data_IF_434280796723
#
_entry.id   IF_434280796723
#
_cell.length_a   1.000
_cell.length_b   1.000
_cell.length_c   1.000
_cell.angle_alpha   90.00
_cell.angle_beta   90.00
_cell.angle_gamma   90.00
#
_symmetry.space_group_name_H-M   'P 1'
#
loop_
_entity.id
_entity.type
_entity.pdbx_description
1 polymer ?
#
# COMPACT_ATOMS: atom_id res chain seq x y z
N UNK A 1 38.05 -35.12 12.80
CA UNK A 1 36.45 -35.38 13.22
C UNK A 1 35.94 -33.89 13.94
N UNK A 2 35.47 -33.07 12.94
CA UNK A 2 34.65 -31.58 13.02
C UNK A 2 33.92 -31.76 14.06
N UNK A 3 33.04 -31.75 15.00
CA UNK A 3 32.15 -32.54 15.92
C UNK A 3 30.27 -31.55 15.29
N UNK A 4 29.69 -32.47 14.89
CA UNK A 4 28.39 -32.34 14.87
C UNK A 4 28.06 -31.71 15.36
N UNK A 5 28.01 -31.45 17.37
CA UNK A 5 27.03 -30.20 17.77
C UNK A 5 27.64 -28.73 17.18
N UNK A 6 28.82 -28.23 16.62
CA UNK A 6 29.02 -27.22 15.89
C UNK A 6 27.80 -27.18 14.93
N UNK A 7 27.97 -27.58 14.31
CA UNK A 7 26.89 -27.37 12.81
C UNK A 7 25.54 -26.91 13.34
N UNK A 8 24.80 -28.13 14.66
CA UNK A 8 23.60 -27.96 15.06
C UNK A 8 23.59 -26.55 15.53
N UNK A 9 24.09 -26.17 16.33
CA UNK A 9 24.56 -24.47 16.84
C UNK A 9 23.97 -23.39 15.89
N UNK A 10 25.39 -23.74 14.99
CA UNK A 10 25.36 -22.66 13.86
C UNK A 10 24.05 -22.39 12.89
N UNK A 11 23.08 -23.53 12.88
CA UNK A 11 22.22 -23.59 11.99
C UNK A 11 20.93 -23.21 13.03
N UNK A 12 20.47 -23.54 14.11
CA UNK A 12 19.91 -22.79 15.04
C UNK A 12 20.00 -21.25 15.07
N UNK A 13 21.24 -20.61 15.45
CA UNK A 13 21.46 -19.28 15.78
C UNK A 13 21.01 -18.60 14.46
N UNK A 14 21.30 -19.44 12.87
CA UNK A 14 20.99 -18.62 11.73
C UNK A 14 19.44 -18.68 11.41
N UNK A 15 18.75 -19.84 11.69
CA UNK A 15 17.18 -20.24 11.19
C UNK A 15 16.01 -19.31 12.00
N UNK A 16 16.78 -18.98 13.44
CA UNK A 16 15.49 -18.18 14.05
C UNK A 16 15.69 -16.98 13.54
N UNK A 17 16.26 -16.35 13.76
CA UNK A 17 16.41 -14.90 13.45
C UNK A 17 15.40 -14.66 12.27
N UNK A 18 15.23 -15.71 11.32
CA UNK A 18 14.99 -15.27 9.73
C UNK A 18 13.44 -16.12 10.00
N UNK A 19 13.31 -16.92 10.65
CA UNK A 19 11.57 -17.15 11.29
C UNK A 19 10.99 -16.31 11.73
N UNK A 20 11.40 -15.51 12.56
CA UNK A 20 11.15 -14.59 13.28
C UNK A 20 11.04 -13.36 12.63
N UNK A 21 11.60 -12.77 11.54
CA UNK A 21 11.56 -11.93 10.50
C UNK A 21 10.60 -12.12 9.42
N UNK A 22 10.94 -13.81 8.97
CA UNK A 22 9.44 -13.80 8.21
C UNK A 22 7.89 -13.72 8.83
N UNK A 23 7.98 -13.99 9.78
CA UNK A 23 6.79 -14.01 10.87
C UNK A 23 6.03 -13.12 10.81
N UNK A 24 7.46 -11.78 11.43
CA UNK A 24 6.71 -10.55 10.89
C UNK A 24 6.28 -9.81 10.08
N UNK A 25 6.90 -10.08 9.09
CA UNK A 25 6.60 -9.89 7.59
C UNK A 25 5.18 -9.89 7.31
N UNK A 26 4.63 -11.23 7.75
CA UNK A 26 2.83 -12.11 7.74
C UNK A 26 1.88 -10.77 8.95
N UNK A 27 2.54 -11.18 10.01
CA UNK A 27 1.86 -10.58 11.51
C UNK A 27 1.41 -9.20 11.64
N UNK A 28 2.40 -8.16 10.73
CA UNK A 28 2.37 -7.12 11.16
C UNK A 28 1.48 -6.11 10.31
N UNK A 29 1.14 -6.82 8.91
CA UNK A 29 0.24 -6.39 7.58
C UNK A 29 -1.35 -6.91 8.69
N UNK A 30 -1.98 -8.43 9.26
CA UNK A 30 -2.27 -8.44 9.70
C UNK A 30 -3.35 -7.89 10.87
N UNK A 31 -2.16 -7.39 12.00
CA UNK A 31 -2.49 -6.54 13.17
C UNK A 31 -2.53 -5.38 13.03
N UNK A 32 -2.11 -4.98 11.45
CA UNK A 32 -2.29 -3.59 10.71
C UNK A 32 -3.61 -3.27 10.59
N UNK A 33 -4.26 -4.13 9.67
CA UNK A 33 -5.40 -4.12 9.36
C UNK A 33 -6.55 -4.66 10.60
N UNK A 34 -6.11 -5.38 11.39
CA UNK A 34 -7.24 -5.53 12.69
C UNK A 34 -7.34 -4.42 13.39
N UNK A 35 -6.02 -3.48 13.62
CA UNK A 35 -6.42 -2.53 14.25
C UNK A 35 -7.00 -1.11 13.36
N UNK A 36 -6.90 -1.32 12.32
CA UNK A 36 -7.59 -0.17 11.29
C UNK A 36 -9.17 -0.53 11.18
N UNK A 37 -9.49 -1.71 11.18
CA UNK A 37 -10.77 -1.59 10.98
C UNK A 37 -11.36 -1.34 12.64
N UNK A 38 -10.99 -1.32 13.64
CA UNK A 38 -11.08 -1.13 15.09
C UNK A 38 -11.01 0.40 15.41
N UNK A 39 -10.53 1.64 14.45
CA UNK A 39 -10.38 3.02 14.06
C UNK A 39 -9.27 3.35 14.65
N UNK A 40 -8.18 2.36 15.31
CA UNK A 40 -7.03 2.26 16.19
C UNK A 40 -6.21 3.17 15.41
N UNK A 41 -5.43 3.88 15.71
CA UNK A 41 -4.26 4.70 14.79
C UNK A 41 -3.13 4.21 15.41
N UNK A 42 -2.90 3.10 15.92
CA UNK A 42 -1.99 1.76 16.46
C UNK A 42 -1.34 0.98 14.68
N UNK A 43 -2.77 1.24 13.70
CA UNK A 43 -2.63 0.71 12.84
C UNK A 43 -1.67 1.16 11.71
N UNK A 44 -1.62 2.73 11.79
CA UNK A 44 -0.20 3.53 10.98
C UNK A 44 0.62 3.14 11.54
N UNK A 45 1.16 2.93 12.47
CA UNK A 45 2.69 2.19 13.40
C UNK A 45 2.79 0.98 13.12
N UNK A 46 1.75 0.14 13.17
CA UNK A 46 1.72 -1.25 12.79
C UNK A 46 2.60 -1.60 10.97
N UNK A 47 1.59 -1.07 10.28
CA UNK A 47 1.87 -0.24 8.61
C UNK A 47 3.18 0.05 8.27
N UNK A 48 3.31 0.87 9.36
CA UNK A 48 5.00 1.30 9.11
C UNK A 48 6.00 0.64 9.46
N UNK A 49 5.98 -0.20 10.30
CA UNK A 49 6.31 -1.16 10.59
C UNK A 49 6.84 -2.19 9.50
N UNK A 50 5.72 -2.85 9.06
CA UNK A 50 5.71 -3.85 8.10
C UNK A 50 6.15 -3.23 6.58
N UNK A 51 6.38 -1.88 6.33
CA UNK A 51 7.01 -1.54 5.41
C UNK A 51 8.51 -1.38 5.56
N UNK A 52 9.55 -0.72 6.82
CA UNK A 52 10.40 -0.71 7.09
C UNK A 52 11.09 -1.95 7.01
N UNK A 53 10.67 -3.44 7.52
CA UNK A 53 10.89 -4.85 8.10
C UNK A 53 11.04 -5.35 6.36
N UNK A 54 10.32 -4.64 5.45
CA UNK A 54 10.35 -5.45 3.95
C UNK A 54 11.16 -4.73 3.22
N UNK A 55 11.84 -5.82 2.58
CA UNK A 55 13.32 -5.42 1.42
C UNK A 55 12.29 -4.95 0.12
N UNK A 56 13.90 -4.23 -0.26
CA UNK A 56 12.71 -3.25 -1.39
C UNK A 56 13.14 -4.34 -2.66
N UNK A 57 13.63 -5.31 -2.70
CA UNK A 57 13.18 -6.44 -3.44
C UNK A 57 11.73 -6.79 -3.80
N UNK A 58 11.39 -6.96 -2.26
CA UNK A 58 9.60 -7.81 -2.46
C UNK A 58 8.39 -7.21 -1.50
N UNK A 59 9.02 -5.59 -1.91
CA UNK A 59 8.50 -4.03 -1.96
C UNK A 59 7.02 -4.50 -3.40
N UNK A 60 5.98 -5.25 -2.55
CA UNK A 60 4.93 -4.91 -2.95
C UNK A 60 4.24 -3.60 -3.60
N UNK A 61 3.31 -3.26 -3.92
CA UNK A 61 2.54 -1.85 -3.58
C UNK A 61 1.44 -1.64 -2.69
N UNK A 62 1.24 -3.00 -1.59
CA UNK A 62 0.21 -3.35 -0.61
C UNK A 62 0.89 -2.73 0.50
N UNK A 63 2.12 -2.66 0.55
CA UNK A 63 2.50 -2.28 2.11
C UNK A 63 2.25 -0.80 1.97
N UNK A 64 2.62 0.43 0.72
CA UNK A 64 2.95 1.41 1.36
C UNK A 64 0.99 1.85 0.84
N UNK A 65 0.72 0.93 0.14
CA UNK A 65 -1.53 0.99 0.16
C UNK A 65 -1.88 1.38 1.19
N UNK A 66 -1.43 -0.14 2.16
CA UNK A 66 -1.89 -0.09 3.26
C UNK A 66 -1.78 1.22 4.46
N UNK A 67 -0.53 1.83 4.26
CA UNK A 67 -0.19 2.42 5.10
C UNK A 67 -0.51 3.77 4.90
N UNK A 68 -0.79 4.13 3.49
CA UNK A 68 -1.34 5.39 3.03
C UNK A 68 -2.56 5.43 3.25
N UNK A 69 -3.65 4.65 3.38
CA UNK A 69 -4.83 4.11 3.37
C UNK A 69 -4.93 4.50 5.17
N UNK A 70 -4.10 4.22 5.94
CA UNK A 70 -4.22 4.08 7.05
C UNK A 70 -3.91 5.62 7.57
N UNK A 71 -2.55 6.20 7.11
CA UNK A 71 -2.32 7.66 7.37
C UNK A 71 -3.70 7.97 6.83
N UNK A 72 -4.12 8.37 5.76
CA UNK A 72 -5.69 9.21 5.16
C UNK A 72 -6.94 9.01 6.84
N UNK A 73 -6.95 8.09 6.85
CA UNK A 73 -8.02 7.72 7.92
C UNK A 73 -7.48 8.60 9.15
N UNK A 74 -6.72 8.70 9.54
CA UNK A 74 -6.02 10.14 10.70
C UNK A 74 -5.13 10.63 10.33
N UNK A 75 -6.36 11.35 9.44
CA UNK A 75 -5.80 13.06 8.96
C UNK A 75 -4.59 13.33 8.75
N UNK A 76 -3.43 11.98 8.38
CA UNK A 76 -2.57 12.16 8.09
C UNK A 76 -1.91 12.16 6.57
N UNK A 77 -2.66 13.78 5.72
CA UNK A 77 -3.18 13.70 4.36
C UNK A 77 -1.64 13.70 3.72
N UNK A 78 -0.83 14.59 3.70
CA UNK A 78 0.72 14.64 2.98
C UNK A 78 1.50 13.04 3.44
N UNK A 79 1.63 12.35 4.52
CA UNK A 79 1.82 10.97 4.50
C UNK A 79 1.42 10.53 3.42
N UNK A 80 -0.34 10.15 3.84
CA UNK A 80 -1.43 9.00 2.73
C UNK A 80 -1.18 9.65 1.43
N UNK A 81 -1.15 10.23 0.88
CA UNK A 81 -0.72 11.06 -0.42
C UNK A 81 0.53 10.19 -1.19
N UNK A 82 1.63 10.80 -0.10
CA UNK A 82 3.14 10.39 -0.24
C UNK A 82 3.33 8.57 -0.46
N UNK A 83 2.72 8.31 -0.06
CA UNK A 83 2.68 6.53 0.30
C UNK A 83 1.70 6.11 -0.71
N UNK A 84 0.39 6.32 -0.99
CA UNK A 84 -0.41 5.90 -2.38
C UNK A 84 0.32 6.28 -3.46
N UNK A 85 0.92 7.41 -3.61
CA UNK A 85 1.40 7.81 -4.70
C UNK A 85 2.78 6.61 -4.82
N UNK A 86 3.61 6.40 -3.92
CA UNK A 86 4.63 5.52 -4.55
C UNK A 86 3.40 3.81 -4.52
N UNK A 87 2.89 3.50 -4.09
CA UNK A 87 1.67 2.33 -4.38
C UNK A 87 1.56 2.20 -5.76
N UNK A 88 0.86 3.37 -5.99
CA UNK A 88 0.69 3.89 -7.61
C UNK A 88 1.97 3.34 -8.77
N UNK A 89 2.75 4.12 -7.93
CA UNK A 89 4.00 3.82 -9.34
C UNK A 89 4.26 2.20 -9.06
N UNK A 90 4.24 1.56 -8.07
CA UNK A 90 4.34 -0.04 -8.17
C UNK A 90 3.59 -0.84 -8.62
N UNK A 91 2.34 -0.23 -8.20
CA UNK A 91 1.62 -1.14 -8.60
C UNK A 91 1.38 -1.29 -10.68
N UNK A 92 1.63 -0.27 -11.04
CA UNK A 92 1.61 -0.01 -12.59
C UNK A 92 3.11 -0.59 -13.54
N UNK A 93 3.68 -0.76 -12.39
CA UNK A 93 5.18 -1.15 -12.32
C UNK A 93 4.89 -2.90 -12.69
N UNK A 94 4.03 -3.41 -12.12
CA UNK A 94 4.21 -4.85 -11.68
C UNK A 94 2.75 -5.49 -12.66
N UNK A 95 1.65 -4.66 -12.71
CA UNK A 95 1.04 -4.57 -13.92
C UNK A 95 1.33 -4.93 -15.11
N UNK A 96 2.39 -3.38 -15.54
CA UNK A 96 2.78 -3.70 -17.01
C UNK A 96 3.85 -5.00 -17.66
N UNK A 97 4.56 -5.41 -16.26
CA UNK A 97 5.29 -6.41 -16.26
C UNK A 97 4.78 -7.66 -16.35
N UNK A 98 3.34 -8.02 -16.13
CA UNK A 98 2.39 -9.06 -15.86
C UNK A 98 1.37 -8.95 -17.70
N UNK A 99 1.67 -8.07 -18.22
CA UNK A 99 0.72 -7.51 -19.55
C UNK A 99 -0.70 -7.20 -18.75
N UNK A 100 -1.10 -7.01 -17.64
CA UNK A 100 -2.00 -7.24 -17.71
C UNK A 100 -2.81 -5.82 -17.91
N UNK A 101 -3.87 -5.68 -18.84
CA UNK A 101 -4.60 -4.46 -19.19
C UNK A 101 -5.37 -4.08 -17.89
N UNK A 102 -5.30 -2.31 -17.94
CA UNK A 102 -6.24 -1.53 -16.91
C UNK A 102 -7.42 -2.62 -16.57
N UNK A 103 -7.66 -3.09 -15.35
CA UNK A 103 -8.80 -3.48 -14.83
C UNK A 103 -9.10 -2.00 -13.70
N UNK A 104 -10.63 -2.49 -13.95
CA UNK A 104 -11.63 -0.99 -13.62
C UNK A 104 -11.50 -1.56 -12.03
N UNK A 105 -11.46 -2.78 -11.73
CA UNK A 105 -11.50 -3.60 -10.60
C UNK A 105 -9.97 -4.11 -10.00
N UNK A 106 -9.37 -3.72 -10.57
CA UNK A 106 -7.82 -4.00 -10.65
C UNK A 106 -7.23 -3.71 -9.67
N UNK A 107 -5.81 -4.15 -8.92
CA UNK A 107 -4.97 -3.51 -8.09
C UNK A 107 -4.62 -1.32 -8.20
N UNK A 108 -4.37 -1.41 -9.60
CA UNK A 108 -4.19 -0.08 -9.83
C UNK A 108 -5.59 1.02 -9.33
N UNK A 109 -6.83 0.38 -10.30
CA UNK A 109 -8.13 1.35 -9.34
C UNK A 109 -8.46 1.72 -7.86
N UNK A 110 -7.98 -0.10 -7.53
CA UNK A 110 -7.85 0.34 -5.75
C UNK A 110 -7.40 1.67 -5.35
N UNK A 111 -5.95 1.61 -5.57
CA UNK A 111 -4.65 2.45 -5.14
C UNK A 111 -5.15 3.73 -5.86
N UNK A 112 -6.19 4.17 -6.90
CA UNK A 112 -6.27 5.41 -7.58
C UNK A 112 -7.46 5.59 -6.80
N UNK A 113 -8.33 4.84 -6.18
CA UNK A 113 -9.39 5.39 -5.56
C UNK A 113 -9.00 5.87 -4.55
N UNK A 114 -8.39 5.40 -3.58
CA UNK A 114 -8.20 5.80 -2.23
C UNK A 114 -7.11 7.72 -2.56
N UNK A 115 -6.47 7.47 -3.49
CA UNK A 115 -5.28 8.51 -3.79
C UNK A 115 -6.03 9.98 -4.30
N UNK A 116 -7.27 9.37 -5.43
CA UNK A 116 -8.13 10.49 -5.93
C UNK A 116 -8.98 10.68 -4.30
N UNK A 117 -9.30 10.09 -3.12
CA UNK A 117 -9.51 10.69 -1.79
C UNK A 117 -8.66 11.30 -0.73
N UNK A 118 -7.45 11.13 -0.58
CA UNK A 118 -6.35 11.73 -0.55
C UNK A 118 -5.94 12.99 -0.77
N UNK A 119 -6.17 13.69 -2.36
CA UNK A 119 -5.98 14.56 -2.85
C UNK A 119 -7.58 15.85 -2.64
N UNK A 120 -8.49 14.92 -2.72
CA UNK A 120 -9.45 15.72 -2.05
C UNK A 120 -9.67 16.51 -0.61
N UNK A 121 -9.30 15.50 0.03
CA UNK A 121 -9.30 15.84 1.33
C UNK A 121 -7.87 16.92 1.75
N UNK A 122 -7.06 17.06 1.00
CA UNK A 122 -6.05 18.19 0.71
C UNK A 122 -6.49 19.13 0.13
N UNK A 123 -7.44 19.24 -0.74
CA UNK A 123 -7.59 20.41 -1.88
C UNK A 123 -9.03 21.20 -1.31
N UNK A 124 -10.01 20.29 0.09
CA UNK A 124 -10.97 20.97 0.37
C UNK A 124 -9.84 21.42 2.18
N UNK A 125 -9.36 21.39 2.27
CA UNK A 125 -8.27 21.38 3.51
C UNK A 125 -7.54 23.49 2.91
N UNK A 126 -7.17 22.84 1.52
CA UNK A 126 -6.42 24.23 1.45
C UNK A 126 -7.41 24.96 0.90
N UNK A 127 -8.66 25.14 0.85
CA UNK A 127 -9.90 25.66 0.72
C UNK A 127 -9.85 26.67 -0.91
N UNK A 128 -9.93 27.90 -0.95
CA UNK A 128 -9.63 28.42 -2.66
C UNK A 128 -8.69 27.88 -2.99
N UNK A 129 -7.06 27.54 -2.51
CA UNK A 129 -6.37 27.33 -3.12
C UNK A 129 -6.39 26.05 -3.35
N UNK A 130 -7.51 25.24 -3.11
CA UNK A 130 -7.08 23.68 -3.37
C UNK A 130 -7.72 23.38 -4.61
N UNK A 131 -7.93 24.05 -5.72
CA UNK A 131 -8.41 23.76 -6.99
C UNK A 131 -7.72 22.84 -7.77
N UNK A 132 -6.27 23.16 -7.63
CA UNK A 132 -5.85 21.93 -8.63
C UNK A 132 -5.52 20.87 -8.18
N UNK A 133 -5.72 20.41 -6.57
CA UNK A 133 -5.97 19.35 -5.65
C UNK A 133 -7.04 18.76 -6.28
N UNK A 134 -8.06 19.42 -6.10
CA UNK A 134 -9.52 19.05 -6.42
C UNK A 134 -9.32 18.29 -8.05
N UNK A 135 -9.13 19.37 -8.71
CA UNK A 135 -8.63 18.64 -10.30
C UNK A 135 -7.84 17.25 -10.01
N UNK A 136 -6.50 17.50 -9.72
CA UNK A 136 -5.75 16.03 -9.16
C UNK A 136 -6.73 15.07 -9.02
N UNK A 137 -7.26 14.84 -8.32
CA UNK A 137 -8.38 14.10 -7.45
C UNK A 137 -9.38 13.44 -8.68
N UNK A 138 -9.77 14.25 -9.40
CA UNK A 138 -10.38 13.94 -10.89
C UNK A 138 -9.74 13.13 -11.36
N UNK A 139 -8.49 13.83 -11.74
CA UNK A 139 -7.97 13.17 -13.23
C UNK A 139 -7.21 11.60 -12.70
N UNK A 140 -6.86 11.66 -11.23
CA UNK A 140 -6.53 10.71 -10.81
C UNK A 140 -7.35 9.17 -11.01
N UNK A 141 -8.62 9.71 -10.37
CA UNK A 141 -9.57 8.54 -10.81
C UNK A 141 -10.41 8.18 -12.27
N UNK A 142 -10.05 8.73 -12.79
CA UNK A 142 -10.44 8.83 -14.09
C UNK A 142 -10.46 7.64 -14.64
N UNK A 143 -8.75 7.30 -15.39
CA UNK A 143 -8.57 5.70 -16.07
C UNK A 143 -9.75 4.97 -15.52
N UNK A 144 -10.12 5.03 -14.35
CA UNK A 144 -10.69 3.83 -13.40
C UNK A 144 -12.74 4.09 -14.01
N UNK A 145 -13.35 5.15 -14.20
CA UNK A 145 -14.21 5.43 -14.41
C UNK A 145 -14.97 5.19 -15.74
N UNK A 146 -14.35 5.78 -16.79
CA UNK A 146 -14.30 5.72 -18.07
C UNK A 146 -14.11 4.25 -18.82
N UNK A 147 -13.49 3.04 -18.29
CA UNK A 147 -13.76 1.89 -18.40
C UNK A 147 -14.85 1.52 -18.36
N UNK A 148 -15.59 1.67 -17.02
CA UNK A 148 -17.11 1.13 -16.88
C UNK A 148 -17.99 1.52 -17.77
N UNK A 149 -17.52 2.82 -18.20
CA UNK A 149 -18.88 3.19 -19.41
C UNK A 149 -19.00 2.68 -20.41
N UNK A 150 -18.04 2.39 -21.25
CA UNK A 150 -18.22 1.36 -22.47
C UNK A 150 -18.68 0.16 -22.25
N UNK A 151 -18.73 0.04 -21.29
CA UNK A 151 -19.06 -1.45 -21.23
C UNK A 151 -20.35 -1.90 -21.26
N UNK A 152 -21.14 -0.24 -20.68
CA UNK A 152 -22.72 -0.33 -20.62
C UNK A 152 -23.08 -0.21 -21.65
N UNK A 153 -22.32 0.54 -22.57
CA UNK A 153 -22.72 1.07 -24.10
C UNK A 153 -22.95 -0.52 -25.04
N UNK A 154 -21.74 -1.32 -24.65
CA UNK A 154 -22.19 -2.90 -25.28
C UNK A 154 -23.26 -3.86 -25.41
N UNK A 155 -23.87 -3.71 -24.37
CA UNK A 155 -24.65 -4.50 -24.02
C UNK A 155 -26.37 -3.62 -24.46
#
# INVERSE_FOLDING_TARGET
MVSRKKWAIGGVAVLTPLIVWTGAMVALPMLGKAAFDSGSSSSVTRYQWAVDITPGFLEGWQAPYNLGTAQLAHDRQDAGVANLELALRRVRRAERTQGQIANTEGPECKVRANLSLGYEAQGKAAGKSGAKRLQKAIDTIQPCTSSKKNKDEQE
#
